data_IF_591896973939
#
_entry.id   IF_591896973939
#
_cell.length_a   1.000
_cell.length_b   1.000
_cell.length_c   1.000
_cell.angle_alpha   90.00
_cell.angle_beta   90.00
_cell.angle_gamma   90.00
#
_symmetry.space_group_name_H-M   'P 1'
#
loop_
_entity.id
_entity.type
_entity.pdbx_description
1 polymer ?
#
# COMPACT_ATOMS: atom_id res chain seq x y z
N UNK A 1 -14.22 -1.82 17.74
CA UNK A 1 -13.16 -1.64 18.02
C UNK A 1 -12.63 -1.56 16.32
N UNK A 2 -12.07 -0.88 15.61
CA UNK A 2 -11.53 -0.71 14.34
C UNK A 2 -10.45 -2.59 13.66
N UNK A 3 -11.20 -3.16 12.98
CA UNK A 3 -10.85 -3.99 11.99
C UNK A 3 -10.16 -3.98 10.96
N UNK A 4 -9.41 -4.88 10.91
CA UNK A 4 -9.00 -5.17 9.17
C UNK A 4 -10.10 -5.22 8.22
N UNK A 5 -11.13 -6.41 8.19
CA UNK A 5 -12.67 -5.76 7.17
C UNK A 5 -13.03 -4.55 7.42
N UNK A 6 -13.24 -3.83 8.30
CA UNK A 6 -13.32 -1.92 8.34
C UNK A 6 -12.61 -1.71 7.33
N UNK A 7 -11.66 -1.40 7.35
CA UNK A 7 -9.95 -1.38 6.26
C UNK A 7 -10.42 -1.66 4.85
N UNK A 8 -10.48 -2.74 4.65
CA UNK A 8 -10.66 -3.29 3.60
C UNK A 8 -12.24 -2.63 2.62
N UNK A 9 -13.14 -2.78 3.48
CA UNK A 9 -14.35 -2.00 3.01
C UNK A 9 -14.20 -0.81 2.62
N UNK A 10 -13.70 0.49 3.77
CA UNK A 10 -13.04 1.65 3.21
C UNK A 10 -12.41 1.72 2.00
N UNK A 11 -11.11 0.84 1.61
CA UNK A 11 -10.41 0.90 0.33
C UNK A 11 -11.40 0.67 -0.76
N UNK A 12 -12.22 -0.68 -0.73
CA UNK A 12 -13.14 -0.57 -1.99
C UNK A 12 -14.14 0.85 -2.08
N UNK A 13 -14.83 1.54 -1.00
CA UNK A 13 -15.98 2.57 -1.44
C UNK A 13 -14.99 3.80 -1.93
N UNK A 14 -13.83 4.24 -1.19
CA UNK A 14 -12.97 4.87 -1.43
C UNK A 14 -12.37 4.96 -2.97
N UNK A 15 -11.62 3.66 -3.29
CA UNK A 15 -11.48 3.53 -4.54
C UNK A 15 -12.76 3.19 -5.74
N UNK A 16 -13.60 3.21 -5.03
CA UNK A 16 -14.46 3.40 -6.61
C UNK A 16 -15.19 4.70 -6.72
N UNK A 17 -14.96 5.15 -5.52
CA UNK A 17 -15.44 6.80 -5.64
C UNK A 17 -14.47 7.48 -6.37
N UNK A 18 -12.80 7.29 -6.10
CA UNK A 18 -12.27 7.92 -7.05
C UNK A 18 -12.21 7.63 -8.10
N UNK A 19 -12.46 6.31 -8.68
CA UNK A 19 -13.43 5.83 -10.05
C UNK A 19 -14.44 6.57 -10.86
N UNK A 20 -15.04 7.05 -10.42
CA UNK A 20 -16.43 7.98 -10.65
C UNK A 20 -16.37 9.44 -10.90
N UNK A 21 -15.34 9.83 -9.19
CA UNK A 21 -14.81 11.22 -9.56
C UNK A 21 -14.90 12.06 -10.77
N UNK A 22 -15.17 13.53 -11.27
CA UNK A 22 -14.65 13.59 -12.25
C UNK A 22 -13.01 14.17 -12.31
N UNK A 23 -12.12 13.82 -13.36
CA UNK A 23 -10.99 13.74 -13.36
C UNK A 23 -10.29 15.48 -13.81
N UNK A 24 -9.33 16.10 -13.38
CA UNK A 24 -8.89 17.02 -13.57
C UNK A 24 -8.58 17.75 -15.73
N UNK A 25 -9.22 18.01 -15.94
CA UNK A 25 -8.65 18.35 -17.49
C UNK A 25 -7.18 18.84 -17.52
N UNK A 26 -6.88 19.17 -18.67
CA UNK A 26 -5.29 19.38 -18.86
C UNK A 26 -5.34 21.21 -18.86
N UNK A 27 -6.08 21.84 -19.16
CA UNK A 27 -6.33 23.18 -18.95
C UNK A 27 -6.79 23.48 -17.36
N UNK A 28 -6.82 22.67 -16.52
CA UNK A 28 -6.98 23.06 -15.04
C UNK A 28 -5.88 22.93 -14.49
N UNK A 29 -5.52 24.56 -13.77
CA UNK A 29 -4.24 24.44 -12.82
C UNK A 29 -4.07 23.22 -11.72
N UNK A 30 -5.51 22.62 -11.31
CA UNK A 30 -5.44 21.38 -10.29
C UNK A 30 -4.64 20.58 -10.48
N UNK A 31 -3.64 20.08 -9.67
CA UNK A 31 -2.59 19.28 -9.57
C UNK A 31 -1.50 19.36 -10.54
N UNK A 32 -1.29 20.86 -11.03
CA UNK A 32 0.07 21.10 -11.61
C UNK A 32 0.93 21.10 -10.72
N UNK A 33 2.45 20.55 -11.23
CA UNK A 33 3.50 20.29 -9.53
C UNK A 33 3.30 22.09 -8.78
N UNK A 34 3.45 22.91 -9.54
CA UNK A 34 3.44 24.32 -8.32
C UNK A 34 2.22 24.07 -7.64
N UNK A 35 1.41 23.74 -7.50
CA UNK A 35 -0.13 23.43 -6.83
C UNK A 35 0.15 22.32 -6.27
N UNK A 36 0.80 21.39 -6.43
CA UNK A 36 1.16 20.40 -5.65
C UNK A 36 1.89 21.32 -4.35
N UNK A 37 2.86 22.23 -4.55
CA UNK A 37 3.66 22.16 -3.42
C UNK A 37 3.42 23.35 -2.94
N UNK A 38 2.87 24.05 -3.30
CA UNK A 38 2.15 25.38 -2.96
C UNK A 38 1.56 25.27 -0.93
N UNK A 39 0.58 24.01 -0.95
CA UNK A 39 -0.15 24.14 -0.02
C UNK A 39 0.66 23.19 1.46
N UNK A 40 1.62 22.22 0.88
CA UNK A 40 3.01 21.99 1.53
C UNK A 40 4.06 22.97 2.01
N UNK A 41 4.38 24.04 1.25
CA UNK A 41 4.89 25.22 1.72
C UNK A 41 4.02 26.05 2.87
N UNK A 42 3.18 26.21 2.32
CA UNK A 42 2.30 26.80 3.57
C UNK A 42 2.12 26.62 4.73
N UNK A 43 2.42 25.17 5.18
CA UNK A 43 2.70 24.93 6.35
C UNK A 43 3.90 25.22 7.25
N UNK A 44 4.96 25.66 6.73
CA UNK A 44 5.95 25.76 7.37
C UNK A 44 5.89 26.97 8.37
N UNK A 45 5.41 28.47 7.81
CA UNK A 45 5.08 29.61 8.20
C UNK A 45 4.47 29.06 9.75
N UNK A 46 3.34 28.65 9.65
CA UNK A 46 2.52 28.70 10.73
C UNK A 46 3.39 27.71 11.65
N UNK A 47 4.00 26.43 11.75
CA UNK A 47 4.58 25.60 12.15
C UNK A 47 5.96 26.42 13.22
N UNK A 48 6.53 27.26 12.54
CA UNK A 48 7.66 27.89 13.36
C UNK A 48 7.10 28.81 14.33
N UNK A 49 5.72 29.64 13.59
CA UNK A 49 4.90 30.31 15.03
C UNK A 49 4.22 29.88 15.82
N UNK A 50 3.99 28.15 15.72
CA UNK A 50 3.38 27.42 16.57
C UNK A 50 4.60 26.74 17.52
N UNK A 51 6.18 26.46 16.92
CA UNK A 51 7.21 25.75 17.74
C UNK A 51 7.99 26.80 17.36
N UNK A 52 7.97 27.95 18.45
CA UNK A 52 9.03 29.17 18.27
C UNK A 52 11.07 28.81 19.00
N UNK A 53 10.80 27.35 19.45
CA UNK A 53 12.00 26.74 20.03
C UNK A 53 12.87 26.62 19.21
N UNK A 54 14.46 26.50 19.37
CA UNK A 54 15.52 26.69 18.54
C UNK A 54 15.31 24.96 18.23
N UNK A 55 15.29 23.86 18.85
CA UNK A 55 15.56 22.26 18.31
C UNK A 55 14.08 22.08 17.48
N UNK A 56 13.00 23.26 17.81
CA UNK A 56 12.13 22.71 16.38
C UNK A 56 11.95 23.08 15.36
N UNK A 57 12.76 24.53 15.67
CA UNK A 57 13.35 25.38 14.27
C UNK A 57 13.94 24.21 13.30
N UNK A 58 14.59 23.81 13.71
CA UNK A 58 16.23 22.99 12.84
C UNK A 58 15.27 21.79 12.65
N UNK A 59 14.42 21.03 12.82
CA UNK A 59 13.45 20.11 12.86
C UNK A 59 12.61 20.79 11.21
N UNK A 60 11.91 21.49 11.37
CA UNK A 60 11.31 22.70 10.40
C UNK A 60 11.83 22.65 9.20
N UNK A 61 12.97 23.08 9.54
CA UNK A 61 13.86 23.57 8.46
C UNK A 61 14.21 22.39 7.51
N UNK A 62 14.72 20.82 8.45
CA UNK A 62 15.23 20.16 7.48
C UNK A 62 13.98 19.41 6.42
N UNK A 63 12.53 19.36 7.13
CA UNK A 63 11.76 19.00 6.65
C UNK A 63 11.38 19.66 5.36
N UNK A 64 11.09 21.26 5.61
CA UNK A 64 11.57 22.10 4.26
C UNK A 64 12.17 22.05 3.24
N UNK A 65 13.73 21.82 3.56
CA UNK A 65 14.70 21.28 3.26
C UNK A 65 14.36 20.03 1.93
N UNK A 66 13.85 19.30 2.74
CA UNK A 66 13.03 17.76 1.93
C UNK A 66 11.92 17.84 1.54
N UNK A 67 10.97 18.40 1.55
CA UNK A 67 9.86 18.68 0.82
C UNK A 67 10.33 19.32 -0.20
N UNK A 68 11.12 20.76 -0.99
CA UNK A 68 12.08 21.53 -1.77
C UNK A 68 12.71 20.14 -2.92
N UNK A 69 13.70 19.82 -2.07
CA UNK A 69 14.15 18.55 -2.80
C UNK A 69 13.22 17.42 -3.08
N UNK A 70 12.40 16.46 -2.22
CA UNK A 70 11.29 15.76 -2.92
C UNK A 70 10.20 16.08 -4.06
N UNK A 71 10.13 17.58 -4.17
CA UNK A 71 9.72 17.90 -4.88
C UNK A 71 9.95 18.36 -6.27
N UNK A 72 11.69 19.11 -6.38
CA UNK A 72 12.46 18.70 -6.97
C UNK A 72 12.13 17.19 -7.48
N UNK A 73 12.44 16.11 -7.20
CA UNK A 73 13.10 14.74 -7.57
C UNK A 73 11.64 14.17 -8.30
N UNK A 74 10.25 14.42 -7.69
CA UNK A 74 9.28 13.94 -8.09
C UNK A 74 8.16 14.25 -8.94
N UNK A 75 8.61 16.03 -9.73
CA UNK A 75 8.21 16.73 -10.02
C UNK A 75 7.08 16.23 -11.31
N UNK A 76 8.46 15.68 -12.18
CA UNK A 76 7.66 14.89 -14.04
C UNK A 76 6.95 13.86 -12.87
N UNK A 77 7.09 13.51 -12.43
CA UNK A 77 5.85 12.14 -11.57
C UNK A 77 4.30 12.84 -11.55
N UNK A 78 4.52 14.06 -10.37
CA UNK A 78 3.39 14.63 -10.39
C UNK A 78 2.73 15.03 -11.82
N UNK A 79 3.52 15.02 -13.03
CA UNK A 79 2.67 16.48 -14.25
C UNK A 79 2.34 15.30 -15.10
N UNK A 80 2.96 13.92 -14.96
CA UNK A 80 2.71 12.32 -15.65
C UNK A 80 1.28 11.98 -14.85
N UNK A 81 1.28 12.17 -13.29
CA UNK A 81 -0.41 11.37 -12.66
C UNK A 81 -1.30 12.42 -13.08
N UNK A 82 -1.28 13.24 -12.96
CA UNK A 82 -2.06 14.55 -13.85
C UNK A 82 -2.60 14.58 -15.43
N UNK A 83 -1.81 13.83 -15.89
CA UNK A 83 -1.83 14.11 -17.40
C UNK A 83 -2.32 12.22 -17.53
N UNK A 84 -1.74 11.57 -16.91
CA UNK A 84 -2.68 10.06 -16.83
C UNK A 84 -4.11 9.66 -15.87
N UNK A 85 -4.57 11.03 -15.67
CA UNK A 85 -6.24 11.53 -14.71
C UNK A 85 -5.88 10.50 -12.95
N UNK A 86 -4.91 10.64 -12.72
CA UNK A 86 -4.48 10.80 -11.17
C UNK A 86 -5.71 11.93 -10.46
N UNK A 87 -5.64 13.04 -10.97
CA UNK A 87 -5.78 14.24 -10.21
C UNK A 87 -7.23 14.23 -10.05
N UNK A 88 -7.79 14.12 -9.12
CA UNK A 88 -9.58 13.91 -9.22
C UNK A 88 -10.28 14.83 -8.30
N UNK A 89 -11.77 14.85 -8.42
CA UNK A 89 -12.79 15.43 -7.35
C UNK A 89 -12.78 14.91 -6.21
N UNK A 90 -11.56 14.93 -5.31
CA UNK A 90 -11.50 13.85 -3.86
C UNK A 90 -12.19 14.50 -2.88
N UNK A 91 -12.49 13.87 -1.68
CA UNK A 91 -12.92 14.22 -0.09
C UNK A 91 -12.19 15.54 0.01
N UNK A 92 -10.58 15.48 0.06
CA UNK A 92 -9.68 16.30 0.47
C UNK A 92 -9.43 16.03 2.01
N UNK A 93 -9.62 15.70 2.90
CA UNK A 93 -9.82 15.72 4.06
C UNK A 93 -10.45 14.14 4.80
N UNK A 94 -9.44 13.10 3.86
CA UNK A 94 -9.69 11.57 4.41
C UNK A 94 -8.96 11.33 5.33
N UNK A 95 -9.94 11.59 6.79
CA UNK A 95 -9.09 11.02 8.14
C UNK A 95 -10.28 10.45 8.96
N UNK A 96 -9.58 10.12 10.19
CA UNK A 96 -10.47 8.64 10.95
C UNK A 96 -11.65 9.10 11.28
N UNK A 97 -11.40 10.79 11.36
CA UNK A 97 -12.76 11.35 12.40
C UNK A 97 -14.09 11.40 11.39
N UNK A 98 -13.50 11.48 10.07
CA UNK A 98 -14.83 11.56 8.93
C UNK A 98 -15.16 10.21 8.13
N UNK A 99 -14.58 8.99 8.74
CA UNK A 99 -15.10 7.63 8.88
C UNK A 99 -15.73 7.18 9.56
N UNK A 100 -17.27 6.56 9.33
CA UNK A 100 -18.10 5.94 10.17
C UNK A 100 -18.14 4.61 9.68
N UNK A 101 -18.82 3.90 10.92
CA UNK A 101 -19.45 2.28 10.32
C UNK A 101 -20.90 2.47 10.55
N UNK A 102 -21.23 2.36 10.15
CA UNK A 102 -23.31 2.43 10.18
C UNK A 102 -24.17 1.16 9.40
N UNK A 103 -24.74 0.56 10.13
CA UNK A 103 -25.42 -0.27 9.64
C UNK A 103 -25.11 -1.59 9.02
N UNK A 104 -23.88 -2.06 9.37
CA UNK A 104 -22.84 -2.31 8.97
C UNK A 104 -21.90 -2.07 7.12
N UNK A 105 -22.30 -1.07 6.99
CA UNK A 105 -21.88 -0.61 5.92
C UNK A 105 -21.01 0.92 5.97
N UNK A 106 -19.49 1.24 5.27
CA UNK A 106 -18.85 2.06 5.81
C UNK A 106 -19.11 3.40 4.52
N UNK A 107 -18.69 4.49 5.93
CA UNK A 107 -20.07 5.90 5.67
C UNK A 107 -18.35 6.91 5.68
N UNK A 108 -18.57 7.62 4.52
CA UNK A 108 -17.11 8.63 4.10
C UNK A 108 -18.06 10.07 4.34
N UNK A 109 -18.07 10.72 5.26
CA UNK A 109 -18.60 12.29 4.81
C UNK A 109 -18.21 13.62 5.68
N UNK A 110 -18.19 14.52 5.57
CA UNK A 110 -17.62 15.51 5.47
C UNK A 110 -16.32 16.04 4.95
N UNK A 111 -16.81 15.85 3.02
CA UNK A 111 -15.92 16.05 2.49
C UNK A 111 -15.77 17.95 2.47
N UNK A 112 -14.36 17.94 1.63
CA UNK A 112 -14.19 19.54 1.47
C UNK A 112 -14.70 20.58 0.39
N UNK A 113 -15.79 20.84 1.28
CA UNK A 113 -16.85 22.02 0.07
C UNK A 113 -16.37 23.18 0.18
N UNK A 114 -15.41 24.08 0.49
CA UNK A 114 -15.63 25.88 0.51
C UNK A 114 -13.70 25.74 -0.12
N UNK A 115 -13.34 25.10 -0.44
CA UNK A 115 -12.14 25.03 -0.97
C UNK A 115 -11.78 24.09 -2.40
N UNK A 116 -12.31 24.55 -3.95
CA UNK A 116 -11.65 23.18 -4.74
C UNK A 116 -10.18 22.77 -4.49
N UNK A 117 -9.38 24.04 -4.41
CA UNK A 117 -7.75 23.31 -4.46
C UNK A 117 -7.28 22.30 -3.27
N UNK A 118 -8.12 22.61 -2.39
CA UNK A 118 -7.92 21.41 -1.51
C UNK A 118 -8.62 20.24 -1.75
N UNK A 119 -9.57 19.78 -2.42
CA UNK A 119 -10.13 18.26 -2.80
C UNK A 119 -10.14 18.13 -4.39
N UNK A 120 -9.50 18.98 -5.61
CA UNK A 120 -9.57 18.29 -6.89
C UNK A 120 -7.33 17.99 -6.73
N UNK A 121 -6.96 16.97 -6.04
CA UNK A 121 -6.04 16.68 -5.61
C UNK A 121 -5.24 15.34 -6.29
N UNK A 122 -4.26 14.97 -6.28
CA UNK A 122 -3.44 13.68 -6.38
C UNK A 122 -4.58 12.59 -5.31
N UNK A 123 -4.94 11.54 -6.15
CA UNK A 123 -5.57 10.49 -5.34
C UNK A 123 -4.82 9.67 -4.30
N UNK A 124 -3.44 9.55 -4.34
CA UNK A 124 -2.40 9.36 -3.37
C UNK A 124 -2.48 10.34 -1.99
N UNK A 125 -2.25 11.56 -2.32
CA UNK A 125 -2.84 12.82 -1.65
C UNK A 125 -3.80 12.28 -0.63
N UNK A 126 -5.05 11.63 -0.88
CA UNK A 126 -6.22 11.50 -0.34
C UNK A 126 -5.71 10.22 0.40
N UNK A 127 -5.83 9.61 -0.12
CA UNK A 127 -5.05 7.64 0.07
C UNK A 127 -4.01 7.93 1.39
N UNK A 128 -3.15 8.80 1.42
CA UNK A 128 -1.99 9.12 2.18
C UNK A 128 -2.40 9.66 3.44
N UNK A 129 -3.32 10.57 3.28
CA UNK A 129 -4.12 11.12 4.70
C UNK A 129 -4.64 9.99 5.22
N UNK A 130 -4.91 8.91 4.96
CA UNK A 130 -5.75 8.44 5.62
C UNK A 130 -4.94 7.30 6.75
N UNK A 131 -3.55 6.66 5.23
CA UNK A 131 -2.87 5.53 6.12
C UNK A 131 -1.56 6.76 6.95
N UNK A 132 -1.11 8.09 6.97
CA UNK A 132 -0.81 8.61 7.89
C UNK A 132 -1.56 8.61 9.19
N UNK A 133 -3.01 9.01 9.14
CA UNK A 133 -3.77 8.84 10.22
C UNK A 133 -4.07 7.64 11.38
N UNK A 134 -4.08 6.57 10.56
CA UNK A 134 -4.05 5.63 11.01
C UNK A 134 -2.45 5.06 11.98
N UNK A 135 -1.32 5.21 10.91
CA UNK A 135 0.04 5.35 11.32
C UNK A 135 0.57 6.21 12.77
N UNK A 136 -0.42 7.43 12.62
CA UNK A 136 -0.31 8.66 14.12
C UNK A 136 -0.62 8.02 15.28
N UNK A 137 -2.15 7.23 14.88
CA UNK A 137 -2.48 6.44 16.16
C UNK A 137 -2.21 5.07 16.26
N UNK A 138 -1.15 4.76 16.45
CA UNK A 138 -0.43 3.06 16.56
C UNK A 138 -0.84 2.00 15.23
N UNK A 139 -1.82 2.00 14.45
CA UNK A 139 -2.84 1.29 13.41
C UNK A 139 -1.65 0.68 12.75
N UNK A 140 -0.28 1.17 12.40
CA UNK A 140 0.26 0.86 10.78
C UNK A 140 0.12 -0.31 10.41
N UNK A 141 -0.27 -1.71 10.97
CA UNK A 141 -0.83 -2.91 10.25
C UNK A 141 -1.97 -2.72 9.74
N UNK A 142 -2.80 -1.77 10.27
CA UNK A 142 -4.27 -1.45 9.45
C UNK A 142 -4.17 -0.35 8.38
N UNK A 143 -3.41 0.65 8.49
CA UNK A 143 -2.38 1.89 7.31
C UNK A 143 -2.46 0.65 5.90
N UNK A 144 -1.88 -0.08 6.33
CA UNK A 144 -0.64 -1.18 5.37
C UNK A 144 -2.07 -2.31 4.54
N UNK A 145 -2.57 -2.27 5.31
CA UNK A 145 -3.72 -3.47 4.62
C UNK A 145 -4.85 -2.24 3.96
N UNK A 146 -5.09 -1.16 4.56
CA UNK A 146 -5.98 0.06 3.72
C UNK A 146 -5.23 0.25 2.31
N UNK A 147 -3.86 0.18 2.26
CA UNK A 147 -2.68 0.83 1.40
C UNK A 147 -2.69 -0.08 -0.31
N UNK A 148 -2.98 -1.86 0.77
CA UNK A 148 -2.79 -2.84 -0.47
C UNK A 148 -4.39 -3.24 -0.70
N UNK A 149 -5.19 -2.89 0.33
CA UNK A 149 -6.51 -3.62 -0.80
C UNK A 149 -6.66 -2.16 -1.69
N UNK A 150 -6.59 -0.81 -1.37
CA UNK A 150 -6.56 0.18 -2.34
C UNK A 150 -5.39 -0.02 -3.95
N UNK A 151 -4.76 -0.16 -3.56
CA UNK A 151 -3.48 -0.58 -4.72
C UNK A 151 -4.22 -2.07 -5.20
N UNK A 152 -4.69 -2.69 -4.77
CA UNK A 152 -4.92 -4.23 -5.67
C UNK A 152 -6.32 -3.94 -6.15
N UNK A 153 -7.59 -3.13 -6.26
CA UNK A 153 -8.43 -2.54 -7.00
C UNK A 153 -8.04 -1.37 -8.04
N UNK A 154 -7.20 -0.89 -7.19
CA UNK A 154 -7.23 0.32 -8.68
C UNK A 154 -6.10 0.43 -9.55
N UNK A 155 -5.18 -0.55 -9.35
CA UNK A 155 -3.67 -1.00 -9.54
C UNK A 155 -2.86 0.21 -9.92
N UNK A 156 -3.11 1.23 -8.90
CA UNK A 156 -1.82 2.40 -9.10
C UNK A 156 -0.86 2.04 -7.95
N UNK A 157 -0.29 1.07 -8.17
CA UNK A 157 1.20 1.04 -7.71
C UNK A 157 2.17 1.85 -8.23
N UNK A 158 2.00 2.58 -9.14
CA UNK A 158 3.05 4.08 -10.07
C UNK A 158 2.98 5.13 -8.71
N UNK A 159 2.04 5.13 -7.77
CA UNK A 159 1.32 6.37 -7.18
C UNK A 159 2.40 6.20 -5.86
N UNK A 160 2.87 4.57 -5.54
CA UNK A 160 4.02 4.61 -4.38
C UNK A 160 5.00 5.18 -4.72
N UNK A 161 5.52 5.64 -5.57
CA UNK A 161 6.31 6.95 -5.95
C UNK A 161 6.29 7.98 -5.39
N UNK A 162 5.07 8.69 -5.31
CA UNK A 162 4.59 10.33 -4.87
C UNK A 162 4.44 9.88 -3.16
N UNK A 163 3.93 8.76 -3.20
CA UNK A 163 3.34 8.55 -1.34
C UNK A 163 3.77 9.00 -0.12
N UNK A 164 5.39 9.43 -0.14
CA UNK A 164 6.49 9.79 0.90
C UNK A 164 5.97 11.12 0.99
N UNK A 165 5.86 11.69 -0.11
CA UNK A 165 5.86 13.21 -0.35
C UNK A 165 4.40 13.61 -0.01
N UNK A 166 3.50 12.83 -0.10
CA UNK A 166 2.36 12.90 0.86
C UNK A 166 1.98 12.57 1.85
N UNK A 167 2.63 11.97 2.73
CA UNK A 167 3.00 11.11 3.94
C UNK A 167 3.25 12.90 4.95
N UNK A 168 4.78 13.12 4.13
CA UNK A 168 4.89 13.87 5.47
C UNK A 168 3.94 15.40 5.23
N UNK A 169 3.62 15.39 3.54
CA UNK A 169 2.59 16.58 3.86
C UNK A 169 1.71 16.88 4.67
N UNK A 170 0.97 15.48 4.65
CA UNK A 170 -0.26 15.24 5.18
C UNK A 170 -0.51 15.39 7.19
N UNK A 171 1.30 14.71 7.13
CA UNK A 171 1.66 14.72 8.68
C UNK A 171 1.90 16.22 9.36
N UNK A 172 2.38 17.42 8.11
CA UNK A 172 2.46 18.69 8.56
C UNK A 172 1.53 19.60 8.50
N UNK A 173 0.38 19.38 7.54
CA UNK A 173 -1.28 20.10 7.89
C UNK A 173 -1.41 19.63 9.35
N UNK A 174 -1.42 18.22 9.89
CA UNK A 174 -1.94 17.87 10.75
C UNK A 174 -1.01 18.30 12.07
N UNK A 175 0.23 18.66 12.32
CA UNK A 175 1.03 19.55 13.06
C UNK A 175 0.56 20.65 13.18
N UNK A 176 0.19 21.30 11.86
CA UNK A 176 -0.72 22.93 11.73
C UNK A 176 -1.50 22.91 12.71
N UNK A 177 -2.31 21.90 12.16
CA UNK A 177 -3.78 22.28 12.75
C UNK A 177 -3.69 21.92 14.42
N UNK A 178 -3.26 21.16 14.94
CA UNK A 178 -3.30 20.97 16.47
C UNK A 178 -1.66 22.17 17.12
N UNK A 179 -1.41 22.15 16.06
CA UNK A 179 -0.14 23.76 17.16
C UNK A 179 -1.24 25.14 17.04
N UNK A 180 -1.83 25.14 15.81
CA UNK A 180 -2.62 26.41 16.17
C UNK A 180 -3.99 26.45 17.16
N UNK A 181 -3.97 25.25 17.16
CA UNK A 181 -5.14 25.08 18.31
C UNK A 181 -4.90 24.96 19.97
N UNK A 182 -3.31 24.89 19.99
CA UNK A 182 -2.59 25.08 21.20
C UNK A 182 -2.42 26.47 21.50
N UNK A 183 -2.69 27.37 20.17
CA UNK A 183 -2.19 28.82 20.39
C UNK A 183 -3.41 29.15 20.65
N UNK A 184 -4.63 29.07 20.68
CA UNK A 184 -5.93 29.53 20.82
C UNK A 184 -6.19 30.19 22.12
N UNK A 185 -6.38 30.87 22.26
CA UNK A 185 -7.04 32.15 23.39
C UNK A 185 -8.38 31.02 24.27
N UNK A 186 -9.17 30.49 23.76
CA UNK A 186 -10.20 29.39 23.85
C UNK A 186 -10.04 28.00 24.26
N UNK A 187 -8.94 27.54 24.47
CA UNK A 187 -8.24 26.02 24.63
C UNK A 187 -8.17 26.42 26.05
N UNK A 188 -8.61 25.74 26.75
CA UNK A 188 -8.09 25.19 28.38
C UNK A 188 -6.51 24.63 28.33
N UNK A 189 -5.60 24.74 29.31
CA UNK A 189 -4.64 24.46 29.65
C UNK A 189 -4.24 22.94 29.08
N UNK A 190 -5.10 22.02 29.80
CA UNK A 190 -5.15 20.64 29.39
C UNK A 190 -5.01 20.19 27.46
N UNK A 191 -5.89 20.92 27.23
CA UNK A 191 -5.92 21.01 25.27
C UNK A 191 -5.19 21.57 24.94
N UNK A 192 -4.51 22.74 25.42
CA UNK A 192 -3.27 22.88 25.04
C UNK A 192 -2.16 22.55 24.94
N UNK A 193 -1.65 21.33 25.93
CA UNK A 193 -0.83 20.71 26.61
C UNK A 193 -1.20 19.28 25.29
N UNK A 194 -2.69 18.82 25.09
CA UNK A 194 -2.58 17.55 24.60
C UNK A 194 -2.58 18.34 23.13
N UNK A 195 -2.64 19.02 22.45
CA UNK A 195 -2.09 19.68 21.22
C UNK A 195 -0.87 20.23 20.84
N UNK A 196 0.08 20.46 21.82
CA UNK A 196 1.48 20.59 22.06
C UNK A 196 1.43 19.19 21.14
N UNK A 197 1.63 18.39 22.48
CA UNK A 197 2.47 17.11 22.49
C UNK A 197 1.38 16.47 20.35
N UNK A 198 0.66 16.39 20.42
CA UNK A 198 0.10 16.15 19.35
C UNK A 198 0.91 16.88 18.02
N UNK A 199 0.76 18.05 18.37
CA UNK A 199 1.97 18.76 17.17
C UNK A 199 3.41 18.06 16.91
N UNK A 200 3.80 17.96 17.90
CA UNK A 200 5.11 17.75 17.84
C UNK A 200 5.33 15.76 17.50
N UNK A 201 4.26 14.96 18.10
CA UNK A 201 4.03 13.84 17.18
C UNK A 201 3.97 13.49 15.77
N UNK A 202 3.35 14.49 15.33
CA UNK A 202 3.11 14.79 14.02
C UNK A 202 4.40 14.80 13.07
N UNK A 203 4.87 16.33 13.97
CA UNK A 203 6.43 16.17 13.35
C UNK A 203 7.46 15.59 13.53
N UNK A 204 7.24 14.68 14.41
CA UNK A 204 7.97 13.43 14.24
C UNK A 204 7.97 12.77 13.66
N UNK A 205 6.28 12.16 13.19
CA UNK A 205 6.08 11.16 12.44
C UNK A 205 6.66 11.67 10.94
N UNK A 206 6.52 12.81 10.71
CA UNK A 206 6.82 13.61 9.14
C UNK A 206 8.39 13.28 8.76
N UNK A 207 9.42 13.55 9.71
CA UNK A 207 10.29 13.00 9.94
C UNK A 207 10.75 11.56 9.48
N UNK A 208 10.25 10.58 10.59
CA UNK A 208 9.96 8.77 10.14
C UNK A 208 10.24 9.20 8.13
N UNK A 209 9.05 9.51 8.00
CA UNK A 209 8.91 9.27 6.27
C UNK A 209 10.05 9.84 5.30
N UNK A 210 11.19 11.16 5.76
CA UNK A 210 11.57 11.44 4.94
C UNK A 210 13.42 10.61 5.55
N UNK A 211 13.30 9.18 6.23
CA UNK A 211 13.91 8.23 5.95
C UNK A 211 13.83 7.40 4.70
N UNK A 212 14.97 7.01 4.23
CA UNK A 212 14.81 5.89 3.31
C UNK A 212 14.99 4.71 3.56
N UNK A 213 13.52 4.00 3.23
CA UNK A 213 13.48 2.37 3.51
C UNK A 213 14.66 1.75 3.17
N UNK A 214 14.32 0.65 4.26
CA UNK A 214 15.01 -0.82 3.52
C UNK A 214 14.64 -2.14 2.66
N UNK A 215 14.01 -1.50 1.71
CA UNK A 215 13.22 -2.42 0.73
C UNK A 215 13.76 -3.60 0.76
N UNK A 216 12.87 -5.01 0.54
CA UNK A 216 13.34 -6.26 0.31
C UNK A 216 12.36 -6.85 -0.92
N UNK A 217 12.58 -8.13 -1.02
CA UNK A 217 11.76 -8.95 -2.33
C UNK A 217 11.37 -10.01 -1.63
N UNK A 218 10.35 -10.21 -1.44
CA UNK A 218 9.37 -11.77 -0.52
C UNK A 218 8.84 -11.93 -2.16
N UNK A 219 9.25 -13.50 -2.58
CA UNK A 219 8.21 -14.77 -3.01
C UNK A 219 8.00 -15.44 -2.60
N UNK A 220 6.43 -15.34 -2.97
CA UNK A 220 5.52 -16.60 -2.12
C UNK A 220 5.91 -18.11 -3.02
N UNK A 221 6.11 -19.14 -2.16
CA UNK A 221 6.33 -20.39 -3.05
C UNK A 221 5.17 -21.17 -2.91
N UNK A 222 4.20 -21.70 -2.94
CA UNK A 222 3.27 -23.09 -2.85
C UNK A 222 2.09 -23.28 -3.91
N UNK A 223 1.55 -24.76 -3.75
CA UNK A 223 0.38 -24.95 -4.55
C UNK A 223 -1.05 -24.33 -3.72
N UNK A 224 -2.19 -24.30 -4.10
CA UNK A 224 -3.27 -23.53 -4.43
C UNK A 224 -3.66 -24.25 -3.00
N UNK A 225 -4.47 -23.36 -1.98
CA UNK A 225 -4.77 -23.93 -0.96
C UNK A 225 -3.47 -23.95 0.36
N UNK A 226 -2.67 -23.58 -0.02
CA UNK A 226 -1.74 -23.77 1.28
C UNK A 226 -1.46 -22.99 1.81
N UNK A 227 -2.36 -21.59 1.52
CA UNK A 227 -2.49 -20.41 2.93
C UNK A 227 -1.41 -19.25 2.51
N UNK A 228 -0.62 -18.82 1.25
CA UNK A 228 -0.36 -18.34 0.75
C UNK A 228 -0.90 -16.85 0.75
N UNK A 229 -2.38 -16.44 0.89
CA UNK A 229 -2.85 -14.71 0.90
C UNK A 229 -2.79 -15.22 2.21
N UNK A 230 -3.26 -16.19 3.42
CA UNK A 230 -3.20 -15.75 4.89
C UNK A 230 -1.82 -15.13 5.46
N UNK A 231 -1.04 -16.00 4.91
CA UNK A 231 0.51 -15.79 5.63
C UNK A 231 0.94 -14.19 5.03
N UNK A 232 0.89 -13.56 3.53
CA UNK A 232 1.11 -12.79 2.91
C UNK A 232 0.58 -11.33 3.79
N UNK A 233 -1.22 -11.54 4.29
CA UNK A 233 -1.72 -10.66 5.16
C UNK A 233 -1.47 -10.52 6.24
N UNK A 234 -0.82 -11.29 6.79
CA UNK A 234 0.16 -11.24 8.22
C UNK A 234 1.15 -9.97 8.17
N UNK A 235 2.11 -10.92 6.83
CA UNK A 235 3.88 -10.29 6.32
C UNK A 235 3.28 -8.96 6.05
N UNK A 236 1.84 -8.20 5.63
CA UNK A 236 1.56 -6.79 4.98
C UNK A 236 1.57 -6.18 6.42
N UNK A 237 0.67 -6.37 7.56
CA UNK A 237 0.55 -5.96 8.49
C UNK A 237 1.49 -5.58 9.13
N UNK A 238 2.99 -6.79 9.50
CA UNK A 238 4.13 -6.59 10.46
C UNK A 238 5.05 -5.90 9.51
N UNK A 239 4.96 -5.87 8.34
CA UNK A 239 6.25 -5.44 7.64
C UNK A 239 5.92 -3.93 7.07
N UNK A 240 4.85 -3.60 7.06
CA UNK A 240 4.21 -2.76 6.26
C UNK A 240 4.84 -2.92 4.75
N UNK A 241 4.70 -3.95 4.26
CA UNK A 241 4.64 -4.70 2.94
C UNK A 241 3.86 -3.64 1.72
N UNK A 242 4.48 -3.95 0.43
CA UNK A 242 2.72 -4.07 -0.47
C UNK A 242 2.87 -5.08 -1.18
N UNK A 243 2.26 -5.96 -1.12
CA UNK A 243 1.32 -7.12 -1.95
C UNK A 243 0.68 -7.41 -3.54
N UNK A 244 1.48 -7.97 -3.99
CA UNK A 244 1.28 -8.12 -5.62
C UNK A 244 0.40 -9.53 -5.81
N UNK A 245 -0.24 -9.38 -6.43
CA UNK A 245 -1.61 -10.95 -6.43
C UNK A 245 -1.27 -11.00 -7.85
N UNK A 246 -0.59 -12.55 -8.34
CA UNK A 246 -1.00 -13.03 -9.22
C UNK A 246 -2.28 -13.01 -10.10
N UNK A 247 -3.43 -13.97 -8.46
CA UNK A 247 -4.80 -13.79 -9.41
C UNK A 247 -5.10 -12.72 -10.07
N UNK A 248 -5.08 -11.52 -9.31
CA UNK A 248 -5.32 -10.35 -9.35
C UNK A 248 -4.56 -9.51 -10.67
N UNK A 249 -3.62 -9.25 -10.85
CA UNK A 249 -3.21 -8.67 -11.49
C UNK A 249 -3.30 -9.56 -13.34
N UNK A 250 -3.35 -11.15 -13.30
CA UNK A 250 -3.89 -12.29 -14.37
C UNK A 250 -5.43 -11.69 -14.62
N UNK A 251 -6.32 -11.57 -13.69
CA UNK A 251 -7.59 -10.57 -13.94
C UNK A 251 -7.58 -9.01 -14.79
N UNK A 252 -7.06 -8.67 -14.35
CA UNK A 252 -6.41 -7.21 -14.97
C UNK A 252 -5.93 -7.31 -16.49
N UNK A 253 -4.71 -7.86 -16.66
CA UNK A 253 -4.47 -7.90 -17.72
C UNK A 253 -5.35 -8.54 -18.95
N UNK A 254 -6.54 -9.22 -18.37
CA UNK A 254 -7.53 -9.56 -19.44
C UNK A 254 -8.81 -8.80 -19.01
N UNK A 255 -8.93 -7.35 -18.84
CA UNK A 255 -9.72 -6.11 -18.74
C UNK A 255 -10.50 -6.95 -17.53
N UNK A 256 -10.59 -7.77 -17.07
CA UNK A 256 -11.88 -8.46 -15.99
C UNK A 256 -11.20 -7.47 -14.29
N UNK A 257 -12.34 -7.09 -13.34
CA UNK A 257 -12.10 -6.28 -12.34
C UNK A 257 -11.46 -7.46 -11.62
N UNK A 258 -10.99 -7.18 -10.33
CA UNK A 258 -10.48 -8.25 -9.02
C UNK A 258 -11.12 -9.48 -8.72
N UNK A 259 -12.53 -9.15 -8.60
CA UNK A 259 -13.80 -9.86 -7.90
C UNK A 259 -14.01 -10.80 -9.17
N UNK A 260 -14.21 -10.65 -9.84
CA UNK A 260 -14.40 -10.95 -11.20
C UNK A 260 -14.19 -12.44 -10.71
N UNK A 261 -15.25 -13.25 -11.35
CA UNK A 261 -15.39 -14.76 -11.55
C UNK A 261 -14.64 -15.12 -12.89
N UNK A 262 -13.34 -15.98 -13.02
CA UNK A 262 -12.52 -15.66 -13.92
C UNK A 262 -13.03 -17.41 -14.45
N UNK A 263 -13.50 -18.42 -13.46
CA UNK A 263 -13.76 -19.22 -14.01
C UNK A 263 -14.27 -20.03 -15.72
N UNK A 264 -15.40 -18.33 -16.08
CA UNK A 264 -15.92 -18.28 -17.88
C UNK A 264 -14.51 -17.71 -18.74
N UNK A 265 -13.01 -17.39 -17.87
CA UNK A 265 -12.29 -17.45 -18.56
C UNK A 265 -11.27 -18.07 -18.54
N UNK A 266 -11.06 -19.34 -17.93
CA UNK A 266 -9.89 -20.24 -17.84
C UNK A 266 -10.45 -20.82 -19.50
N UNK A 267 -11.91 -21.15 -19.87
CA UNK A 267 -11.80 -21.63 -21.22
C UNK A 267 -11.28 -20.45 -22.16
N UNK A 268 -10.86 -19.51 -22.01
CA UNK A 268 -10.33 -18.55 -23.01
C UNK A 268 -8.48 -18.69 -22.70
N UNK A 269 -8.32 -19.56 -22.36
CA UNK A 269 -6.60 -19.00 -22.11
C UNK A 269 -5.88 -18.84 -21.21
N UNK A 270 -6.41 -18.14 -20.32
CA UNK A 270 -5.91 -17.26 -18.94
C UNK A 270 -4.96 -18.20 -18.47
N UNK A 271 -4.81 -19.57 -18.22
CA UNK A 271 -4.26 -20.44 -17.38
C UNK A 271 -3.53 -21.31 -18.66
N UNK A 272 -3.25 -20.78 -20.06
CA UNK A 272 -1.90 -21.16 -20.81
C UNK A 272 -0.40 -20.88 -20.44
N UNK A 273 0.26 -20.93 -21.17
CA UNK A 273 1.39 -20.58 -21.06
C UNK A 273 2.09 -19.31 -21.20
N UNK A 274 1.03 -18.92 -22.53
CA UNK A 274 1.35 -17.26 -22.78
C UNK A 274 0.99 -16.21 -21.46
N UNK A 275 -0.54 -16.94 -21.25
CA UNK A 275 -1.17 -15.77 -20.18
C UNK A 275 -0.47 -15.84 -18.60
N UNK A 276 0.21 -17.39 -18.29
CA UNK A 276 1.40 -17.27 -17.09
C UNK A 276 2.44 -16.36 -17.11
N UNK A 277 3.02 -16.73 -18.67
CA UNK A 277 4.39 -15.49 -19.04
C UNK A 277 4.02 -14.23 -18.66
N UNK A 278 3.04 -13.55 -19.40
CA UNK A 278 2.46 -12.36 -19.36
C UNK A 278 1.92 -11.84 -17.98
N UNK A 279 1.64 -12.77 -17.47
CA UNK A 279 1.56 -12.64 -15.54
C UNK A 279 2.62 -12.67 -14.62
N UNK A 280 3.55 -13.15 -15.23
CA UNK A 280 5.08 -13.19 -14.58
C UNK A 280 5.48 -12.15 -14.78
N UNK A 281 5.81 -11.76 -16.00
CA UNK A 281 6.40 -10.37 -16.36
C UNK A 281 5.74 -9.09 -15.49
N UNK A 282 4.50 -9.08 -15.81
CA UNK A 282 3.71 -7.61 -15.11
C UNK A 282 3.85 -7.69 -13.90
N UNK A 283 4.22 -8.82 -13.02
CA UNK A 283 4.38 -9.27 -11.66
C UNK A 283 5.72 -8.79 -11.60
N UNK A 284 7.02 -8.97 -12.19
CA UNK A 284 8.30 -8.55 -12.20
C UNK A 284 8.30 -6.95 -12.09
N UNK A 285 7.75 -6.81 -13.01
CA UNK A 285 7.06 -4.86 -13.22
C UNK A 285 7.33 -4.20 -12.16
N UNK A 286 5.79 -4.14 -11.56
CA UNK A 286 5.59 -4.04 -10.59
C UNK A 286 6.09 -3.99 -9.48
N UNK A 287 6.85 -5.01 -9.16
CA UNK A 287 7.94 -5.61 -7.90
C UNK A 287 8.96 -4.67 -7.99
N UNK A 288 9.74 -4.52 -9.43
CA UNK A 288 10.64 -3.41 -9.57
C UNK A 288 9.86 -1.66 -9.07
N UNK A 289 8.57 -1.40 -9.40
CA UNK A 289 8.15 -0.02 -8.97
C UNK A 289 8.00 0.19 -7.39
N UNK A 290 7.80 -0.44 -7.26
CA UNK A 290 7.27 -1.06 -5.88
C UNK A 290 8.57 -0.81 -4.67
N UNK A 291 9.80 -1.94 -5.13
CA UNK A 291 10.73 -1.42 -4.90
C UNK A 291 11.89 -0.16 -4.66
N UNK A 292 11.30 0.39 -6.60
CA UNK A 292 12.02 1.56 -6.59
C UNK A 292 11.81 3.04 -5.85
N UNK A 293 10.23 2.67 -5.24
CA UNK A 293 9.30 3.60 -4.23
C UNK A 293 9.74 3.37 -2.98
N UNK A 294 10.83 2.51 -2.45
CA UNK A 294 11.67 2.34 -1.52
C UNK A 294 10.68 1.67 -0.28
N UNK A 295 9.01 0.56 -1.34
CA UNK A 295 8.82 -0.26 -0.08
C UNK A 295 9.05 -1.58 -0.06
N UNK A 296 9.00 -2.34 0.72
CA UNK A 296 8.82 -4.03 0.79
C UNK A 296 8.01 -4.38 -0.12
N UNK A 297 8.38 -5.49 -1.06
CA UNK A 297 7.38 -5.95 -1.80
C UNK A 297 7.28 -7.46 -1.33
N UNK A 298 5.57 -8.12 -1.57
CA UNK A 298 4.94 -9.77 -1.39
C UNK A 298 4.96 -10.02 -2.89
N UNK A 299 5.22 -10.38 -3.38
CA UNK A 299 4.97 -11.09 -4.96
C UNK A 299 4.26 -12.57 -4.35
N UNK A 300 2.58 -12.61 -4.69
CA UNK A 300 1.86 -13.73 -3.97
C UNK A 300 1.56 -14.30 -5.20
N UNK A 301 2.33 -15.53 -5.35
CA UNK A 301 2.22 -16.32 -6.55
C UNK A 301 2.62 -17.71 -6.37
N UNK A 302 2.45 -18.92 -7.16
CA UNK A 302 2.68 -20.18 -6.81
C UNK A 302 4.25 -20.26 -6.56
N UNK A 303 4.82 -19.38 -7.73
CA UNK A 303 6.55 -19.70 -8.34
C UNK A 303 6.91 -21.39 -8.16
N UNK A 304 5.84 -22.34 -9.04
CA UNK A 304 6.70 -23.54 -8.87
C UNK A 304 7.70 -23.96 -9.20
N UNK A 305 8.25 -22.89 -10.92
CA UNK A 305 9.62 -23.41 -11.84
C UNK A 305 10.03 -22.56 -11.34
N UNK A 306 11.77 -22.93 -11.39
CA UNK A 306 12.74 -22.32 -12.00
C UNK A 306 12.89 -20.82 -12.32
N UNK A 307 12.47 -20.80 -13.89
CA UNK A 307 12.34 -20.07 -14.75
C UNK A 307 11.40 -18.94 -14.03
N UNK A 308 10.09 -19.06 -13.07
CA UNK A 308 9.26 -18.06 -12.93
C UNK A 308 9.80 -17.02 -11.82
N UNK A 309 11.16 -17.40 -10.74
CA UNK A 309 11.37 -17.24 -9.73
C UNK A 309 12.76 -16.51 -9.78
N UNK A 310 13.87 -16.65 -11.00
CA UNK A 310 15.34 -16.36 -11.10
C UNK A 310 15.12 -15.12 -11.86
N UNK A 311 13.76 -14.39 -12.37
CA UNK A 311 13.84 -12.75 -12.82
C UNK A 311 13.88 -11.72 -11.73
N UNK A 312 13.07 -12.54 -10.43
CA UNK A 312 13.10 -11.98 -9.62
C UNK A 312 13.98 -11.62 -8.27
N UNK A 313 15.09 -13.16 -8.74
CA UNK A 313 16.13 -13.17 -7.82
C UNK A 313 17.41 -12.45 -8.45
N UNK A 314 17.43 -11.98 -9.65
CA UNK A 314 18.40 -11.43 -10.49
C UNK A 314 17.74 -10.12 -9.69
N UNK A 315 16.70 -9.70 -10.20
CA UNK A 315 16.16 -7.74 -9.91
C UNK A 315 16.66 -7.31 -8.33
N UNK A 316 16.45 -8.70 -7.44
CA UNK A 316 17.09 -8.18 -6.03
C UNK A 316 18.66 -7.99 -6.04
N UNK A 317 19.38 -8.74 -6.78
CA UNK A 317 20.39 -8.85 -6.92
C UNK A 317 21.01 -7.53 -7.53
N UNK A 318 20.91 -7.02 -8.60
CA UNK A 318 20.92 -6.08 -9.37
C UNK A 318 20.65 -4.72 -8.10
N UNK A 319 19.56 -4.42 -7.41
CA UNK A 319 19.15 -3.32 -6.91
C UNK A 319 20.29 -3.49 -4.99
N UNK A 320 20.71 -4.87 -5.02
CA UNK A 320 21.61 -5.35 -3.56
C UNK A 320 20.59 -5.12 -2.57
N UNK A 321 19.39 -5.78 -3.02
CA UNK A 321 18.50 -6.05 -1.98
C UNK A 321 18.16 -7.50 -1.25
N UNK A 322 17.81 -7.22 -0.26
CA UNK A 322 17.16 -8.73 0.18
C UNK A 322 16.49 -9.95 -0.47
N UNK A 323 16.80 -10.52 -0.82
CA UNK A 323 15.66 -11.26 -1.61
C UNK A 323 15.30 -13.06 -0.59
N UNK A 324 13.90 -13.08 -0.29
CA UNK A 324 13.40 -14.31 0.30
C UNK A 324 12.46 -15.02 -0.49
N UNK A 325 12.70 -16.29 -0.76
CA UNK A 325 11.57 -17.02 -1.11
C UNK A 325 11.02 -17.85 0.30
N UNK A 326 9.45 -17.55 0.23
CA UNK A 326 8.57 -18.16 1.35
C UNK A 326 8.15 -19.46 0.73
N UNK A 327 8.40 -20.29 0.96
CA UNK A 327 7.73 -21.65 0.83
C UNK A 327 6.49 -21.78 1.79
N UNK A 328 5.23 -21.96 1.48
CA UNK A 328 4.46 -22.30 2.02
C UNK A 328 3.28 -23.55 1.56
N UNK A 329 3.49 -24.05 2.46
CA UNK A 329 3.08 -26.12 2.66
C UNK A 329 1.98 -26.07 3.25
N UNK A 330 1.47 -27.33 3.47
CA UNK A 330 0.61 -27.77 4.12
C UNK A 330 0.46 -29.63 3.53
N UNK A 331 0.08 -30.13 4.92
CA UNK A 331 -0.11 -31.81 3.99
C UNK A 331 -1.15 -31.81 2.91
N UNK A 332 -0.92 -32.38 1.49
CA UNK A 332 -1.73 -32.98 0.74
C UNK A 332 -3.61 -33.22 1.29
N UNK A 333 -3.44 -33.95 1.83
CA UNK A 333 -5.37 -34.05 2.72
C UNK A 333 -5.68 -32.86 2.90
N UNK A 334 -4.92 -31.81 3.71
CA UNK A 334 -5.54 -30.51 4.65
C UNK A 334 -5.55 -29.44 2.94
N UNK A 335 -4.68 -29.29 2.03
CA UNK A 335 -4.98 -28.71 0.78
C UNK A 335 -6.47 -29.26 -0.02
N UNK A 336 -6.63 -30.24 0.00
CA UNK A 336 -7.75 -30.66 -0.53
C UNK A 336 -9.21 -30.63 -0.07
N UNK A 337 -8.97 -30.94 1.51
CA UNK A 337 -10.10 -30.44 2.27
C UNK A 337 -10.63 -28.63 2.40
N UNK A 338 -9.33 -27.90 1.96
CA UNK A 338 -9.43 -26.98 2.08
C UNK A 338 -9.91 -26.59 0.62
N UNK A 339 -9.92 -27.06 -0.74
CA UNK A 339 -10.26 -26.62 -1.76
C UNK A 339 -11.63 -26.90 -1.59
N UNK A 340 -12.07 -28.01 -0.91
CA UNK A 340 -13.22 -28.24 -1.43
C UNK A 340 -14.49 -27.76 -0.29
N UNK A 341 -13.85 -27.39 0.89
CA UNK A 341 -14.18 -26.41 1.83
C UNK A 341 -14.68 -25.02 1.69
N UNK A 342 -14.19 -24.38 0.75
CA UNK A 342 -13.87 -23.11 0.21
C UNK A 342 -15.21 -22.88 -0.14
N UNK A 343 -16.01 -21.57 0.56
CA UNK A 343 -17.00 -20.33 -0.48
C UNK A 343 -16.21 -19.65 -1.03
N UNK A 344 -17.22 -19.85 -2.01
CA UNK A 344 -16.14 -18.55 -3.50
C UNK A 344 -15.25 -18.04 -3.23
N UNK A 345 -14.28 -17.59 -3.11
CA UNK A 345 -13.39 -16.60 -3.15
C UNK A 345 -12.49 -16.00 -4.34
N UNK A 346 -11.60 -15.30 -4.28
CA UNK A 346 -10.73 -14.87 -4.86
C UNK A 346 -10.13 -15.73 -5.77
N UNK A 347 -9.91 -16.84 -5.33
CA UNK A 347 -8.93 -17.74 -6.29
C UNK A 347 -9.79 -19.16 -6.95
N UNK A 348 -10.05 -19.42 -8.02
CA UNK A 348 -10.88 -19.87 -9.20
C UNK A 348 -10.27 -21.23 -9.11
N UNK A 349 -8.99 -21.82 -8.20
CA UNK A 349 -8.39 -22.77 -8.62
C UNK A 349 -9.27 -24.13 -7.46
N UNK A 350 -9.74 -25.04 -8.34
CA UNK A 350 -9.90 -26.19 -7.76
C UNK A 350 -9.22 -27.46 -7.79
N UNK A 351 -9.58 -28.58 -7.70
CA UNK A 351 -8.88 -30.39 -7.65
C UNK A 351 -7.78 -30.11 -8.69
N UNK A 352 -8.40 -30.06 -9.45
CA UNK A 352 -7.66 -30.16 -11.11
C UNK A 352 -6.35 -29.35 -11.06
N UNK A 353 -6.49 -28.08 -10.91
CA UNK A 353 -5.09 -27.04 -10.65
C UNK A 353 -4.44 -27.67 -9.58
N UNK A 354 -4.87 -27.76 -8.59
CA UNK A 354 -4.10 -28.39 -7.67
C UNK A 354 -3.09 -29.81 -7.81
N UNK A 355 -3.40 -30.28 -8.98
CA UNK A 355 -3.20 -31.69 -9.20
C UNK A 355 -2.09 -31.46 -10.66
N UNK A 356 -2.71 -30.42 -11.14
CA UNK A 356 -1.45 -29.84 -12.30
C UNK A 356 -0.36 -29.43 -11.85
N UNK A 357 -0.59 -28.48 -10.50
CA UNK A 357 0.45 -27.91 -9.82
C UNK A 357 1.38 -28.57 -8.83
N UNK A 358 1.05 -29.86 -8.36
CA UNK A 358 1.62 -30.74 -8.08
C UNK A 358 2.48 -31.42 -8.65
N UNK A 359 1.92 -31.96 -9.94
CA UNK A 359 2.89 -32.74 -11.42
C UNK A 359 3.95 -31.16 -11.30
N UNK A 360 3.97 -30.09 -11.45
CA UNK A 360 4.67 -28.98 -12.01
C UNK A 360 5.63 -28.72 -11.12
N UNK A 361 5.62 -29.14 -9.95
CA UNK A 361 6.67 -28.62 -9.33
C UNK A 361 7.77 -28.72 -9.04
N UNK A 362 9.02 -27.88 -9.04
CA UNK A 362 9.97 -27.58 -9.38
C UNK A 362 10.66 -27.85 -7.82
N UNK A 363 11.76 -28.58 -7.39
CA UNK A 363 12.18 -28.23 -6.21
C UNK A 363 13.39 -26.97 -6.40
N UNK A 364 13.46 -26.43 -5.35
CA UNK A 364 14.77 -25.14 -5.53
C UNK A 364 15.85 -25.81 -5.70
N UNK A 365 16.96 -24.94 -6.64
CA UNK A 365 17.88 -25.29 -6.73
C UNK A 365 19.13 -25.00 -5.20
N UNK A 366 20.29 -25.25 -5.26
CA UNK A 366 21.03 -24.75 -4.18
C UNK A 366 21.28 -23.74 -4.51
N UNK A 367 21.45 -23.04 -5.30
CA UNK A 367 21.81 -21.95 -4.65
C UNK A 367 20.17 -21.10 -4.80
N UNK A 368 19.15 -21.62 -4.73
CA UNK A 368 17.97 -20.75 -4.46
C UNK A 368 17.53 -21.18 -2.95
N UNK A 369 18.26 -22.28 -2.32
CA UNK A 369 17.58 -22.66 -1.23
C UNK A 369 18.14 -22.29 -0.02
N UNK A 370 19.31 -20.97 -0.41
CA UNK A 370 19.96 -19.80 0.61
C UNK A 370 19.23 -18.62 1.09
N UNK A 371 18.23 -18.41 0.12
CA UNK A 371 16.96 -17.82 0.02
C UNK A 371 15.45 -17.97 0.99
N UNK A 372 15.37 -19.31 0.99
CA UNK A 372 14.54 -20.11 1.48
C UNK A 372 13.85 -20.13 2.99
N UNK A 373 12.88 -19.39 3.72
CA UNK A 373 11.75 -19.67 4.41
C UNK A 373 10.55 -20.50 4.59
N UNK A 374 10.57 -21.68 5.28
CA UNK A 374 9.64 -22.35 5.33
C UNK A 374 8.49 -22.33 6.09
N UNK A 375 7.26 -21.96 5.69
CA UNK A 375 5.96 -21.97 6.63
C UNK A 375 5.22 -23.40 6.46
N UNK A 376 4.80 -24.22 7.34
CA UNK A 376 3.91 -25.15 7.22
C UNK A 376 2.60 -24.28 8.10
N UNK A 377 1.29 -24.34 7.51
CA UNK A 377 0.38 -23.54 7.60
C UNK A 377 -0.43 -24.51 8.29
N UNK A 378 -0.36 -25.85 8.48
CA UNK A 378 -0.82 -26.67 8.97
C UNK A 378 -0.70 -26.51 10.81
N UNK A 379 0.78 -26.12 11.01
CA UNK A 379 0.95 -25.81 12.83
C UNK A 379 0.88 -24.15 12.77
N UNK A 380 -0.26 -24.09 13.75
CA UNK A 380 0.15 -22.38 14.57
C UNK A 380 1.24 -21.82 14.97
N UNK A 381 2.33 -22.43 15.31
CA UNK A 381 3.37 -21.65 15.86
C UNK A 381 4.53 -21.45 14.79
N UNK A 382 4.21 -21.67 13.47
CA UNK A 382 5.49 -21.64 12.27
C UNK A 382 5.25 -20.15 11.77
N UNK A 383 3.89 -19.24 12.12
CA UNK A 383 3.81 -17.70 11.82
C UNK A 383 4.25 -16.93 12.54
N UNK A 384 4.33 -17.60 13.98
CA UNK A 384 4.86 -16.33 14.61
C UNK A 384 6.69 -16.37 14.44
N UNK A 385 7.20 -17.67 14.05
CA UNK A 385 8.32 -18.05 13.71
C UNK A 385 8.51 -17.52 12.41
N UNK A 386 8.32 -17.48 11.63
CA UNK A 386 8.37 -16.28 10.21
C UNK A 386 8.49 -15.04 10.75
N UNK A 387 7.21 -14.52 11.68
CA UNK A 387 7.72 -13.01 11.86
C UNK A 387 9.48 -12.81 12.64
N UNK A 388 9.31 -13.56 13.58
CA UNK A 388 10.38 -13.13 13.98
C UNK A 388 11.88 -13.53 13.58
N UNK A 389 12.00 -14.24 12.21
CA UNK A 389 13.07 -14.44 11.47
C UNK A 389 13.14 -13.12 9.81
N UNK A 390 11.69 -12.76 9.80
CA UNK A 390 12.15 -11.21 8.94
C UNK A 390 12.14 -10.63 9.16
N UNK A 391 12.09 -9.66 10.88
CA UNK A 391 12.91 -8.54 11.35
C UNK A 391 13.67 -8.32 11.50
#
# INVERSE_FOLDING_TARGET
>A
VLEGRHLEAFARVIADFHQRVSVAGADHRYGDPVEVLKPAEENFPDLRRCLPDTASAGRILALQGWTRAGFSRWRNEFARRKQDGFVRECHGDLHLRNLAWVDDDPLVFDCLEFNPELRWIDVMSEVGFLVMDLQARGQAGLAARFLNHYLERTGDYAGLSVLPFYLVYRALVRAKVDGIRALQANADEHEKDACGRACHAYLALAERYTQPGRPRLIVTRGVSASGKTTVSDSLIASLGAIRIRSDVERKRLAGLSAESDARAAVDQGLYDSAGSYATYARLLDLAGQVLAAGFTVIVDAAFLQARQRQPFQALAAERGIAYTILEISAPEVVLRERIVSRARGASDADLAVLDHQLKSWQPLTLDESVYELRVDTSAESSLGKLMESLR
#
